data_IF_153985811370
#
_entry.id   IF_153985811370
#
_cell.length_a   1.000
_cell.length_b   1.000
_cell.length_c   1.000
_cell.angle_alpha   90.00
_cell.angle_beta   90.00
_cell.angle_gamma   90.00
#
_symmetry.space_group_name_H-M   'P 1'
#
loop_
_entity.id
_entity.type
_entity.pdbx_description
1 polymer ?
#
# COMPACT_ATOMS: atom_id res chain seq x y z
N UNK A 1 -7.22 2.25 -20.97
CA UNK A 1 -8.04 3.82 -21.81
C UNK A 1 -7.35 3.73 -22.75
N UNK A 2 -7.87 3.72 -24.09
CA UNK A 2 -7.28 4.40 -25.18
C UNK A 2 -6.66 6.03 -25.05
N UNK A 3 -5.40 6.59 -24.72
CA UNK A 3 -5.21 7.35 -24.66
C UNK A 3 -4.86 8.25 -26.21
N UNK A 4 -6.02 9.27 -26.63
CA UNK A 4 -6.02 9.94 -27.96
C UNK A 4 -4.83 10.59 -28.22
N UNK A 5 -3.52 11.03 -29.30
CA UNK A 5 -3.06 11.52 -28.62
C UNK A 5 -3.27 13.47 -28.87
N UNK A 6 -2.58 13.64 -27.83
CA UNK A 6 -2.23 15.39 -27.88
C UNK A 6 -1.83 16.17 -28.84
N UNK A 7 -2.58 16.91 -29.37
CA UNK A 7 -2.29 17.62 -30.60
C UNK A 7 -0.86 18.11 -30.30
N UNK A 8 -0.25 18.84 -29.50
CA UNK A 8 0.56 19.61 -28.88
C UNK A 8 1.95 19.51 -28.45
N UNK A 9 2.12 18.03 -28.69
CA UNK A 9 3.40 17.15 -28.26
C UNK A 9 3.74 17.89 -26.95
N UNK A 10 3.76 18.03 -26.09
CA UNK A 10 4.63 18.76 -24.79
C UNK A 10 5.52 18.21 -24.19
N UNK A 11 6.53 18.55 -24.26
CA UNK A 11 7.80 18.08 -24.02
C UNK A 11 8.39 18.75 -22.54
N UNK A 12 9.15 18.03 -21.31
CA UNK A 12 9.58 19.02 -20.53
C UNK A 12 10.74 19.30 -20.71
N UNK A 13 11.20 20.33 -19.69
CA UNK A 13 12.28 21.21 -19.96
C UNK A 13 13.83 20.65 -20.16
N UNK A 14 14.08 19.22 -20.03
CA UNK A 14 14.29 18.04 -20.72
C UNK A 14 14.59 16.99 -21.49
N UNK A 15 13.38 17.86 -22.74
CA UNK A 15 12.87 17.71 -24.08
C UNK A 15 12.75 16.20 -23.77
N UNK A 16 12.21 15.47 -23.31
CA UNK A 16 11.11 14.42 -22.94
C UNK A 16 9.81 14.79 -23.27
N UNK A 17 8.86 13.97 -23.96
CA UNK A 17 7.39 13.85 -24.19
C UNK A 17 6.72 13.80 -22.72
N UNK A 18 5.48 14.72 -22.27
CA UNK A 18 4.79 14.24 -21.27
C UNK A 18 3.88 13.45 -21.84
N UNK A 19 3.67 12.70 -22.59
CA UNK A 19 2.81 11.20 -22.64
C UNK A 19 3.81 10.49 -23.77
N UNK A 20 3.12 9.11 -23.68
CA UNK A 20 3.34 8.14 -24.35
C UNK A 20 2.64 8.19 -25.43
N UNK A 21 3.31 7.85 -26.68
CA UNK A 21 1.99 7.88 -27.50
C UNK A 21 1.59 5.98 -28.56
N UNK A 22 1.93 5.27 -26.92
CA UNK A 22 1.53 3.91 -26.69
C UNK A 22 0.36 3.46 -26.25
N UNK A 23 0.17 2.52 -26.26
CA UNK A 23 -1.32 1.53 -25.90
C UNK A 23 -0.95 0.73 -25.00
N UNK A 24 -0.35 1.02 -23.51
CA UNK A 24 -0.10 0.15 -22.76
C UNK A 24 -1.62 -1.21 -22.57
N UNK A 25 -1.19 -2.47 -22.01
CA UNK A 25 -1.63 -3.13 -21.48
C UNK A 25 -1.47 -3.17 -19.77
N UNK A 26 -2.72 -3.91 -18.99
CA UNK A 26 -2.29 -3.06 -17.61
C UNK A 26 -0.48 -3.91 -16.69
N UNK A 27 -0.18 -5.17 -17.58
CA UNK A 27 1.08 -5.89 -17.61
C UNK A 27 2.42 -4.77 -18.25
N UNK A 28 2.44 -3.73 -18.48
CA UNK A 28 3.31 -3.87 -19.59
C UNK A 28 4.14 -2.56 -18.00
N UNK A 29 5.04 -2.86 -18.28
CA UNK A 29 7.04 -2.43 -17.80
C UNK A 29 6.82 -1.16 -17.93
N UNK A 30 6.35 -0.20 -18.90
CA UNK A 30 6.48 1.12 -18.52
C UNK A 30 5.20 1.48 -18.34
N UNK A 31 4.35 0.70 -17.66
CA UNK A 31 2.92 1.26 -16.70
C UNK A 31 3.27 1.68 -15.48
N UNK A 32 3.46 3.79 -14.67
CA UNK A 32 3.84 3.42 -14.08
C UNK A 32 5.13 4.16 -13.77
N UNK A 33 6.06 3.52 -14.74
CA UNK A 33 7.54 4.66 -15.01
C UNK A 33 7.29 6.56 -15.42
N UNK A 34 8.02 7.09 -14.67
CA UNK A 34 7.74 8.48 -14.75
C UNK A 34 8.42 8.44 -16.33
N UNK A 35 7.55 9.21 -17.00
CA UNK A 35 7.99 9.41 -18.26
C UNK A 35 9.31 10.68 -18.68
N UNK A 36 9.40 11.42 -17.85
CA UNK A 36 10.79 11.87 -17.00
C UNK A 36 11.38 12.04 -15.94
N UNK A 37 12.35 10.99 -15.85
CA UNK A 37 12.69 10.72 -14.48
C UNK A 37 13.47 11.76 -13.53
N UNK A 38 14.39 13.14 -14.76
CA UNK A 38 14.48 14.27 -14.33
C UNK A 38 13.80 15.30 -13.69
N UNK A 39 12.20 14.84 -14.21
CA UNK A 39 11.25 15.66 -14.04
C UNK A 39 10.36 15.34 -12.40
N UNK A 40 10.71 13.94 -11.88
CA UNK A 40 10.09 12.85 -11.58
C UNK A 40 10.16 13.30 -9.52
N UNK A 41 9.05 13.71 -9.15
CA UNK A 41 9.46 14.16 -7.67
C UNK A 41 9.81 12.90 -6.28
N UNK A 42 11.29 12.47 -6.76
CA UNK A 42 11.26 11.25 -5.81
C UNK A 42 11.48 11.76 -4.52
N UNK A 43 11.27 12.92 -4.23
CA UNK A 43 11.90 13.98 -2.62
C UNK A 43 10.62 13.77 -2.39
N UNK A 44 8.86 14.59 -2.38
CA UNK A 44 8.07 14.51 -2.19
C UNK A 44 7.40 13.13 -1.96
N UNK A 45 7.66 12.45 -3.45
CA UNK A 45 7.59 10.73 -3.12
C UNK A 45 7.98 9.97 -1.80
N UNK A 46 9.42 9.94 -1.00
CA UNK A 46 10.08 9.63 -0.27
C UNK A 46 9.29 10.26 1.17
N UNK A 47 8.54 11.54 0.95
CA UNK A 47 8.48 12.08 2.27
C UNK A 47 7.18 11.72 2.24
N UNK A 48 6.15 11.58 1.78
CA UNK A 48 4.82 10.71 1.12
C UNK A 48 4.92 9.24 1.60
N UNK A 49 5.43 8.42 1.73
CA UNK A 49 5.64 7.88 2.24
C UNK A 49 6.04 7.47 3.82
N UNK A 50 7.35 8.18 4.27
CA UNK A 50 7.88 8.58 5.55
C UNK A 50 6.19 8.69 6.45
N UNK A 51 5.31 10.06 5.72
CA UNK A 51 4.67 10.40 6.79
C UNK A 51 3.58 10.18 6.47
N UNK A 52 3.22 8.70 5.54
CA UNK A 52 1.80 8.14 5.61
C UNK A 52 0.95 7.78 6.59
N UNK A 53 1.98 7.10 7.75
CA UNK A 53 1.22 7.14 9.50
C UNK A 53 1.13 8.39 9.43
N UNK A 54 1.42 9.25 9.45
CA UNK A 54 1.45 10.47 10.66
C UNK A 54 -0.25 11.03 9.88
N UNK A 55 0.16 10.70 8.41
CA UNK A 55 -1.27 11.82 8.12
C UNK A 55 -2.31 10.81 7.62
N UNK A 56 -2.13 9.52 8.17
CA UNK A 56 -3.26 8.76 8.50
C UNK A 56 -3.54 9.40 10.02
N UNK A 57 -2.97 9.36 11.17
CA UNK A 57 -3.27 9.64 12.38
C UNK A 57 -4.36 10.97 12.39
N UNK A 58 -3.62 12.35 11.23
CA UNK A 58 -4.31 13.18 11.25
C UNK A 58 -5.96 13.07 10.67
N UNK A 59 -5.75 12.28 9.47
CA UNK A 59 -7.07 12.09 8.68
C UNK A 59 -8.23 11.13 9.74
N UNK A 60 -8.01 10.14 10.63
CA UNK A 60 -8.61 10.12 11.58
C UNK A 60 -8.98 10.37 12.91
N UNK A 61 -8.29 11.52 12.40
CA UNK A 61 -8.48 12.85 13.85
C UNK A 61 -9.18 13.35 13.35
N UNK A 62 -9.40 14.19 11.99
CA UNK A 62 -10.26 14.84 11.37
C UNK A 62 -11.43 14.68 11.88
N UNK A 63 -11.42 13.20 10.92
CA UNK A 63 -13.05 12.23 11.16
C UNK A 63 -13.95 12.58 12.40
N UNK A 64 -12.70 12.16 13.45
CA UNK A 64 -13.61 12.15 14.77
C UNK A 64 -13.93 13.71 15.14
N UNK A 65 -13.41 14.57 14.71
CA UNK A 65 -13.46 16.10 14.85
C UNK A 65 -14.73 16.62 14.42
N UNK A 66 -14.62 16.09 12.86
CA UNK A 66 -16.26 16.10 12.22
C UNK A 66 -17.25 15.76 12.71
N UNK A 67 -17.30 14.12 13.01
CA UNK A 67 -18.44 13.35 13.72
C UNK A 67 -19.11 14.40 15.07
N UNK A 68 -17.37 14.45 16.26
CA UNK A 68 -18.15 15.62 17.61
C UNK A 68 -18.82 16.89 16.58
N UNK A 69 -18.43 17.83 16.43
CA UNK A 69 -19.42 18.44 15.55
C UNK A 69 -20.63 18.07 15.30
N UNK A 70 -20.72 17.34 14.06
CA UNK A 70 -21.65 17.06 13.85
C UNK A 70 -22.73 16.22 14.82
N UNK A 71 -22.42 15.45 15.63
CA UNK A 71 -23.25 15.18 17.09
C UNK A 71 -23.41 16.23 18.33
N UNK A 72 -23.13 17.33 18.12
CA UNK A 72 -23.00 18.34 18.96
C UNK A 72 -22.32 17.81 20.15
N UNK A 73 -21.28 16.93 20.32
CA UNK A 73 -20.39 16.35 21.36
C UNK A 73 -19.01 16.87 21.46
N UNK A 74 -18.46 17.06 22.61
CA UNK A 74 -17.13 16.99 22.77
C UNK A 74 -16.71 16.47 22.34
N UNK A 75 -15.38 16.92 21.51
CA UNK A 75 -14.78 15.59 21.07
C UNK A 75 -13.85 14.25 22.36
N UNK A 76 -13.65 15.00 23.58
CA UNK A 76 -13.38 14.46 24.46
C UNK A 76 -14.57 13.45 25.34
N UNK A 77 -15.67 13.36 24.49
CA UNK A 77 -16.73 12.94 25.02
C UNK A 77 -17.58 12.02 23.90
N UNK A 78 -17.43 11.70 23.02
CA UNK A 78 -17.26 11.09 21.24
C UNK A 78 -17.33 9.84 21.68
N UNK A 79 -16.38 8.93 22.24
CA UNK A 79 -16.29 7.61 22.71
C UNK A 79 -17.20 7.20 23.38
N UNK A 80 -17.68 8.08 24.30
CA UNK A 80 -19.62 7.34 25.24
C UNK A 80 -20.64 7.23 24.11
N UNK A 81 -20.42 8.19 23.05
CA UNK A 81 -21.50 7.56 22.12
C UNK A 81 -21.02 7.12 21.06
N UNK A 82 -19.91 7.47 19.89
CA UNK A 82 -19.79 6.10 19.09
C UNK A 82 -17.93 5.93 19.05
N UNK A 83 -17.66 4.64 18.35
CA UNK A 83 -16.44 4.48 18.08
C UNK A 83 -16.40 4.70 16.52
N UNK A 84 -15.31 5.35 16.09
CA UNK A 84 -14.53 5.25 14.40
C UNK A 84 -13.67 3.53 14.43
N UNK A 85 -14.54 2.52 13.94
CA UNK A 85 -13.87 1.43 13.84
C UNK A 85 -13.16 1.65 11.99
N UNK A 86 -11.92 1.16 11.85
CA UNK A 86 -11.24 0.66 10.45
C UNK A 86 -10.49 -0.11 10.95
N UNK A 87 -10.45 -0.87 9.17
CA UNK A 87 -9.37 -1.76 8.61
C UNK A 87 -8.83 -1.20 7.52
N UNK A 88 -7.26 -0.71 7.71
CA UNK A 88 -6.39 -0.08 6.04
C UNK A 88 -5.68 -1.33 5.75
N UNK A 89 -5.77 -1.59 4.13
CA UNK A 89 -4.55 -1.86 3.81
C UNK A 89 -4.17 -0.76 2.55
N UNK A 90 -2.34 -1.00 2.81
CA UNK A 90 -1.46 -0.26 2.20
C UNK A 90 -0.68 -1.15 0.94
N UNK A 91 -1.17 -0.81 -0.16
CA UNK A 91 -0.81 -1.58 -1.46
C UNK A 91 -0.31 -0.16 -2.56
N UNK A 92 1.02 -0.96 -2.92
CA UNK A 92 1.79 -0.33 -3.66
C UNK A 92 1.75 0.09 -4.79
N UNK A 93 1.03 0.85 -5.86
CA UNK A 93 1.24 0.92 -7.16
C UNK A 93 1.88 0.85 -8.43
N UNK A 94 1.77 0.63 -9.24
CA UNK A 94 2.85 0.52 -10.23
C UNK A 94 3.85 1.66 -10.53
N UNK A 95 3.68 2.53 -9.75
CA UNK A 95 4.71 3.85 -9.59
C UNK A 95 5.50 3.25 -8.08
N UNK A 96 4.83 2.86 -7.43
CA UNK A 96 5.71 2.40 -6.40
C UNK A 96 5.38 3.15 -5.45
N UNK A 97 4.04 3.93 -5.55
CA UNK A 97 3.85 4.60 -4.19
C UNK A 97 2.68 3.88 -4.05
N UNK A 98 2.81 3.77 -2.33
CA UNK A 98 1.83 3.28 -1.42
C UNK A 98 -0.07 4.20 -1.79
N UNK A 99 -0.75 3.51 -1.83
CA UNK A 99 -2.17 4.35 -1.86
C UNK A 99 -2.52 3.16 -0.47
N UNK A 100 -3.89 3.48 -0.08
CA UNK A 100 -4.54 3.35 1.24
C UNK A 100 -6.01 2.78 0.84
N UNK A 101 -6.13 1.41 0.93
CA UNK A 101 -7.81 1.20 0.66
C UNK A 101 -8.07 0.82 2.38
N UNK A 102 -9.43 1.19 2.51
CA UNK A 102 -10.01 1.44 4.40
C UNK A 102 -11.47 1.15 4.14
N UNK A 103 -11.72 0.26 4.92
CA UNK A 103 -13.65 0.35 5.27
C UNK A 103 -13.28 1.19 7.09
N UNK A 104 -14.51 1.74 6.90
CA UNK A 104 -14.73 2.49 8.05
C UNK A 104 -15.93 2.22 8.38
N UNK A 105 -16.15 1.92 9.83
CA UNK A 105 -17.62 2.24 10.26
C UNK A 105 -17.57 3.01 11.84
N UNK A 106 -18.79 3.41 11.53
CA UNK A 106 -19.51 3.79 13.06
C UNK A 106 -20.09 2.95 14.03
N UNK A 107 -19.55 2.72 15.01
CA UNK A 107 -19.77 1.68 15.96
C UNK A 107 -20.53 2.74 17.40
N UNK A 108 -21.11 1.96 17.81
CA UNK A 108 -21.70 2.12 19.14
C UNK A 108 -20.70 2.45 20.19
N UNK A 109 -21.15 2.88 21.60
CA UNK A 109 -19.40 2.89 22.64
C UNK A 109 -19.12 1.65 23.18
N UNK A 110 -20.03 0.28 22.85
CA UNK A 110 -19.23 -1.06 23.03
C UNK A 110 -18.57 -2.03 22.10
N UNK A 111 -18.56 -1.24 20.97
CA UNK A 111 -18.01 -1.51 19.20
C UNK A 111 -19.05 -2.26 18.91
N UNK A 112 -18.68 -2.89 18.04
CA UNK A 112 -19.16 -3.49 16.47
C UNK A 112 -20.47 -3.83 16.85
N UNK A 113 -21.12 -4.72 17.89
CA UNK A 113 -22.30 -5.28 18.19
C UNK A 113 -23.31 -4.06 18.85
N UNK A 114 -22.44 -3.18 18.80
CA UNK A 114 -23.60 -1.77 19.46
C UNK A 114 -23.94 -1.26 18.20
N UNK A 115 -24.85 -0.42 18.52
CA UNK A 115 -25.39 1.01 17.32
C UNK A 115 -25.13 2.25 17.83
N UNK A 116 -24.40 2.54 16.92
CA UNK A 116 -24.01 4.45 16.87
C UNK A 116 -25.75 5.07 16.58
N UNK A 117 -25.52 6.26 17.17
CA UNK A 117 -26.44 7.39 17.59
C UNK A 117 -26.93 7.38 16.19
N UNK A 118 -28.70 7.73 16.33
CA UNK A 118 -29.19 7.82 15.08
C UNK A 118 -28.73 8.87 14.11
N UNK A 119 -28.15 10.22 14.07
CA UNK A 119 -27.63 11.33 13.68
C UNK A 119 -26.25 10.31 12.97
N UNK A 120 -25.31 9.63 13.15
CA UNK A 120 -24.92 9.18 12.81
C UNK A 120 -24.66 8.35 11.72
N UNK A 121 -25.23 8.61 10.69
CA UNK A 121 -25.43 8.40 9.21
C UNK A 121 -24.41 8.07 8.37
N UNK A 122 -24.77 7.14 7.55
CA UNK A 122 -23.75 6.61 6.43
C UNK A 122 -23.25 7.93 5.87
N UNK A 123 -24.32 9.06 5.47
CA UNK A 123 -23.85 10.34 4.97
C UNK A 123 -22.66 11.44 5.59
N UNK A 124 -23.09 11.53 6.93
CA UNK A 124 -22.54 12.10 7.87
C UNK A 124 -21.08 11.41 7.60
N UNK A 125 -21.03 9.70 8.07
CA UNK A 125 -19.48 9.34 7.74
C UNK A 125 -19.05 9.61 6.36
N UNK A 126 -19.42 9.95 5.19
CA UNK A 126 -19.21 10.01 3.89
C UNK A 126 -18.39 11.57 3.66
N UNK A 127 -19.41 12.30 4.25
CA UNK A 127 -18.82 13.61 4.61
C UNK A 127 -17.44 14.06 5.18
N UNK A 128 -18.07 13.52 6.61
CA UNK A 128 -16.43 13.22 7.46
C UNK A 128 -15.32 12.38 6.96
N UNK A 129 -15.38 11.82 5.83
CA UNK A 129 -14.05 11.08 5.49
C UNK A 129 -13.68 11.97 4.15
N UNK A 130 -14.83 12.65 3.50
CA UNK A 130 -14.15 13.78 2.40
C UNK A 130 -13.10 14.89 2.74
N UNK A 131 -13.91 15.45 3.78
CA UNK A 131 -13.81 16.39 4.50
C UNK A 131 -12.24 16.17 5.07
N UNK A 132 -12.20 14.89 5.90
CA UNK A 132 -10.55 14.73 6.34
C UNK A 132 -9.30 14.59 5.72
N UNK A 133 -10.13 13.35 4.09
CA UNK A 133 -9.27 13.70 3.28
C UNK A 133 -8.75 15.29 2.64
N UNK A 134 -9.64 16.23 2.33
CA UNK A 134 -9.33 17.26 2.06
C UNK A 134 -8.63 18.01 2.46
N UNK A 135 -8.57 18.01 4.16
CA UNK A 135 -7.97 18.87 5.23
C UNK A 135 -6.80 18.52 5.93
N UNK A 136 -6.31 17.07 5.83
CA UNK A 136 -5.57 16.48 6.35
C UNK A 136 -3.99 16.60 5.54
N UNK A 137 -3.31 17.34 6.20
CA UNK A 137 -1.54 17.41 5.74
C UNK A 137 -0.42 16.93 6.87
N UNK A 138 0.72 17.22 6.53
CA UNK A 138 1.57 16.99 7.46
C UNK A 138 2.93 18.22 6.88
N UNK A 139 3.26 19.42 7.62
CA UNK A 139 4.34 20.21 7.58
C UNK A 139 5.70 18.86 7.39
N UNK A 140 6.64 19.07 6.62
CA UNK A 140 8.14 18.72 7.02
C UNK A 140 8.83 19.77 7.71
N UNK A 141 9.20 19.07 8.27
CA UNK A 141 10.56 20.12 8.84
C UNK A 141 11.21 20.92 7.58
N UNK A 142 11.79 22.44 7.69
CA UNK A 142 12.07 22.91 6.72
C UNK A 142 13.64 22.18 6.32
N UNK A 143 14.20 22.30 5.23
CA UNK A 143 15.97 22.08 4.59
C UNK A 143 16.09 22.79 3.62
N UNK A 144 17.74 22.99 3.43
CA UNK A 144 17.87 23.49 2.03
C UNK A 144 18.12 22.78 1.43
N UNK A 145 17.71 21.42 1.12
CA UNK A 145 17.77 20.09 0.43
C UNK A 145 16.45 20.41 -0.59
N UNK A 146 15.47 20.74 -0.51
CA UNK A 146 14.01 20.39 -0.82
C UNK A 146 13.14 21.99 -0.09
N UNK A 147 13.77 22.66 0.71
CA UNK A 147 12.48 23.85 1.15
C UNK A 147 11.62 23.16 2.09
N UNK A 148 10.63 23.95 2.38
CA UNK A 148 9.09 23.82 2.88
C UNK A 148 8.15 23.27 1.62
N UNK A 149 8.35 21.66 2.65
CA UNK A 149 7.26 20.62 2.21
C UNK A 149 5.94 20.31 3.35
N UNK A 150 5.08 20.00 2.17
CA UNK A 150 3.91 19.42 2.46
C UNK A 150 3.09 18.82 2.40
N UNK A 151 2.75 17.61 2.99
CA UNK A 151 2.22 15.99 2.36
C UNK A 151 1.26 16.21 3.10
N UNK A 152 -0.11 16.08 1.48
CA UNK A 152 -1.39 15.67 1.80
C UNK A 152 -2.01 14.78 1.17
N UNK A 153 -3.10 13.79 1.02
CA UNK A 153 -3.60 13.44 0.38
C UNK A 153 -3.59 14.05 -0.88
N UNK A 154 -3.54 12.88 -2.04
CA UNK A 154 -3.71 13.19 -3.55
C UNK A 154 -4.78 13.76 -4.09
N UNK A 155 -4.63 13.41 -5.43
CA UNK A 155 -6.65 14.32 -5.86
C UNK A 155 -7.08 13.13 -6.10
N UNK A 156 -6.37 11.60 -6.33
CA UNK A 156 -6.67 9.83 -6.52
C UNK A 156 -7.62 9.82 -4.65
N UNK A 157 -9.06 10.34 -4.89
CA UNK A 157 -9.57 9.55 -3.67
C UNK A 157 -10.97 9.54 -3.85
N UNK A 158 -11.61 8.19 -3.98
CA UNK A 158 -13.31 7.74 -4.26
C UNK A 158 -13.27 6.95 -2.85
N UNK A 159 -14.75 7.32 -2.05
CA UNK A 159 -15.42 6.94 -0.94
C UNK A 159 -16.64 6.76 -1.54
N UNK A 160 -17.03 5.96 -0.90
CA UNK A 160 -18.28 5.71 -1.20
C UNK A 160 -19.22 4.08 -0.25
N UNK A 161 -20.56 4.09 -0.17
CA UNK A 161 -20.47 3.36 0.87
C UNK A 161 -20.71 1.82 0.50
N UNK A 162 -20.32 0.58 1.38
CA UNK A 162 -20.13 -0.63 0.93
C UNK A 162 -21.19 -1.55 0.97
N UNK A 163 -22.24 -1.42 0.22
CA UNK A 163 -23.77 -2.17 0.24
C UNK A 163 -23.48 -3.61 0.16
N UNK A 164 -24.18 -4.07 1.24
CA UNK A 164 -24.57 -5.65 0.76
C UNK A 164 -24.77 -6.48 -0.26
N UNK A 165 -24.66 -7.74 -0.53
CA UNK A 165 -24.65 -8.43 -1.29
C UNK A 165 -26.75 -8.35 -1.50
N UNK A 166 -26.94 -8.98 -3.02
CA UNK A 166 -28.46 -8.80 -3.06
C UNK A 166 -29.06 -9.34 -1.76
N UNK A 167 -29.12 -10.07 -1.22
CA UNK A 167 -30.02 -10.88 -0.17
C UNK A 167 -29.66 -10.76 1.44
N UNK A 168 -29.37 -9.64 1.59
CA UNK A 168 -28.80 -9.11 3.11
C UNK A 168 -29.22 -7.34 3.14
N UNK A 169 -29.71 -6.95 4.10
CA UNK A 169 -29.81 -5.28 4.62
C UNK A 169 -28.68 -4.80 5.18
N UNK A 170 -27.93 -5.98 5.42
CA UNK A 170 -26.60 -5.97 6.40
C UNK A 170 -25.36 -5.77 5.47
N UNK A 171 -24.29 -5.22 5.26
CA UNK A 171 -23.12 -6.06 4.95
C UNK A 171 -22.72 -6.65 5.66
N UNK A 172 -22.56 -8.62 5.19
CA UNK A 172 -22.06 -9.33 6.34
C UNK A 172 -20.32 -8.64 6.38
N UNK A 173 -20.43 -9.39 7.68
CA UNK A 173 -18.78 -8.94 7.95
C UNK A 173 -17.85 -10.11 6.37
N UNK A 174 -18.38 -10.62 6.11
CA UNK A 174 -17.96 -11.68 4.58
C UNK A 174 -17.65 -10.83 3.78
N UNK A 175 -18.85 -9.97 3.68
CA UNK A 175 -18.28 -8.34 2.55
C UNK A 175 -17.43 -7.97 2.63
N UNK A 176 -17.07 -7.41 3.82
CA UNK A 176 -15.99 -6.77 4.17
C UNK A 176 -14.68 -7.39 4.36
N UNK A 177 -14.86 -8.50 5.07
CA UNK A 177 -13.72 -9.90 4.83
C UNK A 177 -13.03 -9.98 3.44
N UNK A 178 -13.88 -10.43 2.74
CA UNK A 178 -13.97 -10.24 1.05
C UNK A 178 -13.64 -9.10 0.14
N UNK A 179 -13.78 -8.14 0.72
CA UNK A 179 -13.44 -6.93 0.39
C UNK A 179 -11.48 -6.62 0.85
N UNK A 180 -11.47 -6.27 1.77
CA UNK A 180 -10.16 -6.36 2.78
C UNK A 180 -9.22 -7.50 2.05
N UNK A 181 -9.38 -9.08 1.54
CA UNK A 181 -8.81 -9.90 1.26
C UNK A 181 -8.31 -9.94 -0.40
N UNK A 182 -9.01 -8.92 -1.04
CA UNK A 182 -8.85 -8.50 -2.58
C UNK A 182 -7.32 -7.71 -2.56
N UNK A 183 -6.93 -7.12 -1.84
CA UNK A 183 -5.73 -5.87 -1.51
C UNK A 183 -4.74 -6.46 -0.39
N UNK A 184 -5.21 -7.78 0.20
CA UNK A 184 -3.80 -7.89 1.34
C UNK A 184 -2.75 -9.23 0.15
N UNK A 185 -2.94 -9.19 -0.81
CA UNK A 185 -2.07 -10.58 -1.73
C UNK A 185 -1.17 -9.91 -2.14
N UNK A 186 -0.41 -8.50 -1.92
CA UNK A 186 0.68 -7.75 -3.06
C UNK A 186 1.16 -7.25 -1.90
N UNK A 187 2.90 -8.03 -1.45
CA UNK A 187 4.12 -7.04 -1.15
C UNK A 187 5.08 -6.68 -2.26
N UNK A 188 6.07 -5.79 -1.00
CA UNK A 188 6.78 -4.86 -1.71
C UNK A 188 7.92 -5.76 -2.62
N UNK A 189 8.00 -6.80 -2.63
CA UNK A 189 9.08 -7.74 -3.78
C UNK A 189 7.90 -8.33 -4.81
N UNK A 190 6.46 -8.83 -4.67
CA UNK A 190 5.96 -9.19 -5.60
C UNK A 190 5.52 -8.17 -6.44
N UNK A 191 5.26 -6.65 -6.27
CA UNK A 191 5.08 -5.46 -6.47
C UNK A 191 6.19 -5.00 -7.22
N UNK A 192 7.67 -4.96 -7.27
CA UNK A 192 9.34 -4.48 -7.67
C UNK A 192 9.04 -3.63 -7.10
N UNK A 193 8.04 -3.09 -5.76
CA UNK A 193 8.27 -1.97 -5.26
C UNK A 193 9.39 -1.27 -3.94
N UNK A 194 10.46 -2.07 -4.29
CA UNK A 194 11.52 -2.29 -3.50
C UNK A 194 12.41 -3.28 -3.60
N UNK A 195 12.69 -4.16 -2.35
CA UNK A 195 13.26 -5.35 -1.85
C UNK A 195 12.93 -5.92 -0.31
N UNK A 196 12.71 -7.23 -0.39
CA UNK A 196 12.58 -8.23 0.88
C UNK A 196 13.88 -7.62 1.88
N UNK A 197 14.62 -7.67 1.61
CA UNK A 197 15.63 -7.59 2.56
C UNK A 197 16.28 -6.14 3.04
N UNK A 198 17.04 -6.24 4.20
CA UNK A 198 17.39 -4.67 4.30
C UNK A 198 18.63 -4.20 3.44
N UNK A 199 19.11 -2.34 3.20
CA UNK A 199 19.94 -2.24 2.42
C UNK A 199 20.44 -1.21 3.50
N UNK A 200 21.75 -1.54 3.19
CA UNK A 200 22.54 -0.80 4.77
C UNK A 200 23.50 -0.14 3.96
N UNK A 201 23.99 -0.26 2.69
CA UNK A 201 24.91 0.38 2.32
C UNK A 201 24.67 0.88 0.79
N UNK A 202 25.04 2.23 0.13
CA UNK A 202 24.91 2.52 -1.36
C UNK A 202 25.24 1.42 -2.22
N UNK A 203 26.07 0.79 -1.93
CA UNK A 203 26.47 -0.43 -3.03
C UNK A 203 25.30 -1.33 -2.97
N UNK A 204 24.58 -1.62 -1.93
CA UNK A 204 23.86 -2.56 -2.14
C UNK A 204 22.20 -2.08 -2.68
N UNK A 205 22.15 -0.61 -2.64
CA UNK A 205 21.56 0.09 -3.85
C UNK A 205 21.73 -0.57 -4.86
N UNK A 206 23.31 -0.04 -5.57
CA UNK A 206 23.62 -0.65 -6.62
C UNK A 206 23.50 -1.85 -7.43
N UNK A 207 23.82 -3.12 -6.53
CA UNK A 207 23.71 -4.42 -6.78
C UNK A 207 22.14 -4.74 -7.05
N UNK A 208 21.17 -4.05 -5.80
CA UNK A 208 19.57 -4.37 -6.17
C UNK A 208 18.93 -4.71 -7.37
N UNK A 209 18.59 -5.70 -7.64
CA UNK A 209 17.79 -5.94 -9.13
C UNK A 209 16.72 -5.76 -8.94
N UNK A 210 16.15 -4.41 -8.89
CA UNK A 210 15.74 -3.17 -9.14
C UNK A 210 15.09 -2.09 -10.72
N UNK A 211 14.10 -1.93 -10.78
CA UNK A 211 13.88 -0.92 -11.99
C UNK A 211 14.76 0.18 -11.74
N UNK A 212 14.72 1.22 -13.39
CA UNK A 212 15.76 2.88 -12.47
C UNK A 212 14.85 3.67 -11.22
N UNK A 213 13.36 3.56 -11.50
CA UNK A 213 13.16 4.48 -10.98
C UNK A 213 12.73 4.05 -9.77
N UNK A 214 12.91 3.10 -9.15
CA UNK A 214 12.70 1.86 -7.65
C UNK A 214 13.98 2.78 -7.35
N UNK A 215 14.87 2.33 -7.99
CA UNK A 215 16.64 2.93 -7.58
C UNK A 215 16.64 4.01 -7.15
N UNK A 216 15.97 4.81 -7.66
CA UNK A 216 16.12 6.22 -7.56
C UNK A 216 15.65 7.08 -6.46
N UNK A 217 14.13 6.45 -5.97
CA UNK A 217 13.29 5.97 -4.71
C UNK A 217 14.70 5.60 -3.42
N UNK A 218 14.80 4.46 -4.02
CA UNK A 218 16.11 3.97 -2.90
C UNK A 218 16.90 4.71 -2.19
N UNK A 219 17.85 5.23 -3.50
CA UNK A 219 18.76 6.35 -3.56
C UNK A 219 18.16 7.54 -2.83
N UNK A 220 17.46 8.25 -3.03
CA UNK A 220 16.43 9.33 -2.56
C UNK A 220 16.43 9.32 -0.87
N UNK A 221 15.68 8.26 -0.55
CA UNK A 221 15.73 7.50 1.10
C UNK A 221 17.02 7.39 1.42
N UNK A 222 18.20 7.08 1.35
CA UNK A 222 19.82 7.15 1.45
C UNK A 222 19.90 8.62 1.75
N UNK A 223 20.06 9.72 0.67
CA UNK A 223 20.47 10.84 0.69
C UNK A 223 19.23 11.89 1.78
N UNK A 224 18.05 11.61 1.98
CA UNK A 224 17.40 12.16 2.53
C UNK A 224 17.74 11.80 4.12
N UNK A 225 18.23 10.37 4.56
CA UNK A 225 18.36 9.99 5.84
C UNK A 225 19.52 10.12 6.06
N UNK A 226 20.32 11.07 5.28
CA UNK A 226 21.48 11.36 5.60
C UNK A 226 21.61 13.43 6.26
N UNK A 227 20.34 14.15 6.44
CA UNK A 227 19.76 14.98 7.10
C UNK A 227 19.31 14.77 8.37
N UNK A 228 19.95 15.86 8.97
CA UNK A 228 19.90 15.74 10.80
C UNK A 228 18.08 15.82 10.99
N UNK A 229 17.68 17.20 10.37
CA UNK A 229 16.13 17.02 10.33
C UNK A 229 15.38 16.19 10.44
N UNK A 230 15.42 14.92 9.54
CA UNK A 230 14.52 13.79 8.74
C UNK A 230 15.81 12.91 9.37
N UNK A 231 16.29 12.67 10.46
CA UNK A 231 16.77 11.44 11.02
C UNK A 231 15.35 10.76 12.43
N UNK A 232 14.22 11.46 12.51
CA UNK A 232 13.44 11.31 13.43
C UNK A 232 12.94 9.81 11.86
N UNK A 233 12.59 10.02 10.97
CA UNK A 233 11.95 9.11 9.94
C UNK A 233 12.63 7.83 9.42
N UNK A 234 14.32 8.07 9.84
CA UNK A 234 15.09 6.78 9.98
C UNK A 234 14.93 6.17 8.22
N UNK A 235 15.02 7.12 7.63
CA UNK A 235 14.88 6.23 6.35
C UNK A 235 15.72 5.03 5.21
N UNK A 236 17.07 5.50 5.87
CA UNK A 236 18.18 4.31 5.58
C UNK A 236 17.82 2.85 5.96
N UNK A 237 17.43 2.74 7.03
CA UNK A 237 17.14 1.71 7.30
C UNK A 237 15.73 1.24 6.41
N UNK A 238 15.14 2.04 6.03
CA UNK A 238 13.40 1.68 5.31
C UNK A 238 13.84 1.81 3.97
N UNK A 239 15.01 2.13 3.25
CA UNK A 239 14.84 2.16 1.44
C UNK A 239 14.79 1.13 0.95
N UNK A 240 14.76 -0.06 1.41
CA UNK A 240 14.05 -1.37 0.71
C UNK A 240 12.66 -1.47 0.60
N UNK A 241 11.88 -0.84 1.30
CA UNK A 241 10.44 -0.83 1.54
C UNK A 241 10.33 1.08 0.89
N UNK A 242 11.50 1.80 0.07
CA UNK A 242 10.92 3.09 -0.03
C UNK A 242 11.12 4.05 0.59
N UNK A 243 10.87 3.91 1.81
CA UNK A 243 10.83 4.91 2.89
C UNK A 243 9.37 4.97 3.56
N UNK A 244 8.96 3.98 3.54
CA UNK A 244 7.53 3.35 4.26
C UNK A 244 7.68 2.30 5.05
N UNK A 245 7.33 2.96 6.41
CA UNK A 245 7.49 2.16 7.57
C UNK A 245 5.92 1.43 8.32
N UNK A 246 5.17 1.64 7.48
CA UNK A 246 3.82 1.34 7.92
C UNK A 246 4.00 -0.02 7.71
N UNK A 247 2.02 -0.97 8.77
CA UNK A 247 2.29 -2.09 8.52
C UNK A 247 1.19 -2.35 7.10
N UNK A 248 1.29 -3.41 6.52
CA UNK A 248 0.30 -3.45 5.15
C UNK A 248 -1.35 -3.64 5.48
N UNK A 249 -1.07 -4.10 6.60
CA UNK A 249 -2.51 -4.77 7.21
C UNK A 249 -2.56 -3.46 8.52
N UNK A 250 -3.77 -2.41 8.67
CA UNK A 250 -3.95 -2.16 10.13
C UNK A 250 -5.39 -2.05 10.35
N UNK A 251 -5.57 -2.78 11.74
CA UNK A 251 -6.81 -2.38 11.91
C UNK A 251 -6.93 -1.58 13.36
N UNK A 252 -7.94 -0.93 13.51
CA UNK A 252 -8.40 -0.31 14.66
C UNK A 252 -8.67 -1.42 15.90
N UNK A 253 -8.15 -0.98 17.22
CA UNK A 253 -8.93 -1.89 18.37
C UNK A 253 -10.06 -2.51 18.41
N UNK A 254 -11.24 -1.94 18.01
CA UNK A 254 -12.29 -2.18 18.27
C UNK A 254 -12.90 -2.78 16.76
N UNK A 255 -12.28 -2.67 15.71
CA UNK A 255 -12.60 -3.22 14.21
C UNK A 255 -13.03 -4.77 14.37
N UNK A 256 -12.36 -5.44 14.71
CA UNK A 256 -12.60 -7.24 14.66
C UNK A 256 -11.80 -8.04 16.04
N UNK A 257 -12.08 -9.64 16.16
CA UNK A 257 -11.16 -10.38 16.92
C UNK A 257 -9.64 -10.10 16.68
N UNK A 258 -8.73 -9.98 18.03
CA UNK A 258 -7.64 -10.08 17.81
C UNK A 258 -7.36 -10.80 17.14
N UNK A 259 -5.81 -10.90 16.21
CA UNK A 259 -5.09 -11.73 15.63
C UNK A 259 -4.29 -12.94 16.55
N UNK A 260 -4.56 -12.95 18.17
CA UNK A 260 -4.31 -13.46 19.14
C UNK A 260 -4.91 -15.06 19.49
N UNK A 261 -6.79 -14.45 19.37
CA UNK A 261 -7.44 -15.14 19.57
C UNK A 261 -7.68 -16.09 18.40
N UNK A 262 -7.90 -15.34 17.31
CA UNK A 262 -7.74 -16.31 15.97
C UNK A 262 -6.61 -17.33 15.81
N UNK A 263 -5.47 -17.13 16.11
CA UNK A 263 -4.46 -17.98 16.60
C UNK A 263 -4.70 -19.13 17.15
N UNK A 264 -5.30 -18.40 18.67
CA UNK A 264 -5.44 -19.58 19.60
C UNK A 264 -7.01 -20.52 19.42
N UNK A 265 -7.67 -20.19 18.23
CA UNK A 265 -8.58 -20.72 18.05
C UNK A 265 -8.21 -21.86 16.94
N UNK A 266 -7.40 -21.68 15.83
CA UNK A 266 -6.89 -22.33 14.97
C UNK A 266 -5.94 -23.33 15.53
N UNK A 267 -5.46 -23.05 16.28
CA UNK A 267 -4.57 -24.05 17.44
C UNK A 267 -5.44 -25.22 18.03
N UNK A 268 -6.56 -24.69 18.78
CA UNK A 268 -8.09 -25.38 19.27
C UNK A 268 -8.42 -26.48 17.97
N UNK A 269 -8.86 -25.75 16.89
CA UNK A 269 -9.26 -26.51 15.87
C UNK A 269 -8.11 -27.38 15.45
N UNK A 270 -7.00 -26.84 14.79
CA UNK A 270 -5.51 -27.88 14.89
C UNK A 270 -5.64 -29.29 15.44
N UNK A 271 -5.76 -28.78 17.03
CA UNK A 271 -5.75 -29.92 18.00
C UNK A 271 -6.79 -30.65 18.39
N UNK A 272 -8.19 -29.76 18.03
CA UNK A 272 -8.96 -30.86 17.60
C UNK A 272 -9.44 -31.88 16.39
N UNK A 273 -8.66 -31.39 15.46
CA UNK A 273 -8.59 -32.56 14.53
C UNK A 273 -7.29 -33.54 14.29
N UNK A 274 -6.64 -33.55 15.26
CA UNK A 274 -5.66 -34.35 15.58
C UNK A 274 -5.84 -34.56 17.08
N UNK A 275 -6.52 -35.76 17.69
CA UNK A 275 -6.57 -36.22 18.71
C UNK A 275 -5.49 -37.24 18.81
N UNK A 276 -3.92 -36.21 19.74
CA UNK A 276 -3.31 -37.73 20.09
C UNK A 276 -3.76 -38.71 20.88
N UNK A 277 -3.65 -39.83 21.13
CA UNK A 277 -3.79 -40.73 22.13
C UNK A 277 -2.84 -40.25 22.85
N UNK A 278 -3.72 -39.89 24.34
CA UNK A 278 -2.79 -39.09 25.39
C UNK A 278 -1.90 -40.09 25.94
N UNK A 279 -0.91 -40.24 24.98
CA UNK A 279 0.40 -40.45 25.37
C UNK A 279 1.06 -38.93 26.63
N UNK A 280 1.88 -39.35 27.59
CA UNK A 280 2.13 -38.33 28.76
C UNK A 280 3.10 -37.80 28.07
N UNK A 281 4.76 -38.34 27.34
CA UNK A 281 5.41 -38.18 26.41
C UNK A 281 5.68 -37.88 25.53
N UNK A 282 4.56 -36.72 24.58
CA UNK A 282 4.35 -36.33 23.43
C UNK A 282 5.01 -34.93 23.72
N UNK A 283 6.33 -35.24 22.97
CA UNK A 283 6.53 -33.62 22.83
C UNK A 283 6.49 -32.70 21.97
N UNK A 284 6.04 -32.04 21.57
CA UNK A 284 5.85 -31.46 20.69
C UNK A 284 7.14 -30.49 20.14
N UNK A 285 7.70 -30.87 19.56
CA UNK A 285 9.19 -30.12 18.95
C UNK A 285 8.87 -29.31 17.97
N UNK A 286 8.09 -27.78 17.91
CA UNK A 286 8.80 -26.63 16.93
C UNK A 286 9.76 -26.53 16.41
N UNK A 287 10.53 -27.22 15.63
CA UNK A 287 11.75 -27.07 15.09
C UNK A 287 11.79 -26.36 13.96
N UNK A 288 11.77 -24.69 14.01
CA UNK A 288 12.04 -24.17 12.95
C UNK A 288 13.67 -23.97 11.98
N UNK A 289 14.09 -24.55 10.73
CA UNK A 289 14.81 -24.58 10.18
C UNK A 289 14.57 -23.40 8.69
N UNK A 290 15.70 -22.62 8.95
CA UNK A 290 15.68 -21.99 8.22
C UNK A 290 16.06 -22.70 6.90
N UNK A 291 15.18 -22.94 5.87
CA UNK A 291 14.89 -23.67 4.33
C UNK A 291 16.11 -23.00 3.47
N UNK A 292 15.62 -21.78 3.19
CA UNK A 292 16.73 -20.92 2.21
C UNK A 292 15.39 -19.49 1.73
N UNK A 293 16.03 -18.27 1.23
CA UNK A 293 15.78 -17.60 0.46
C UNK A 293 15.44 -17.51 -0.63
N UNK A 294 14.98 -17.13 -1.52
CA UNK A 294 14.75 -16.86 -3.20
C UNK A 294 14.90 -18.69 -3.42
N UNK A 295 15.10 -18.44 -4.80
CA UNK A 295 15.37 -19.81 -5.98
C UNK A 295 16.20 -21.02 -5.51
N UNK A 296 16.18 -21.79 -5.25
CA UNK A 296 17.04 -23.32 -5.03
C UNK A 296 17.76 -23.23 -6.37
N UNK A 297 19.14 -23.42 -6.31
CA UNK A 297 19.98 -23.50 -7.35
C UNK A 297 19.29 -24.31 -9.09
N UNK A 298 18.88 -25.13 -9.01
CA UNK A 298 17.93 -25.78 -10.07
C UNK A 298 16.39 -24.85 -10.32
N UNK A 299 16.05 -23.94 -9.27
CA UNK A 299 14.42 -22.90 -9.89
C UNK A 299 15.39 -21.60 -10.09
N UNK A 300 16.88 -21.59 -9.82
CA UNK A 300 17.35 -20.22 -10.41
C UNK A 300 17.36 -20.54 -11.91
N UNK A 301 18.44 -21.96 -12.13
CA UNK A 301 18.52 -22.00 -13.82
C UNK A 301 16.86 -22.06 -14.39
N UNK A 302 15.50 -22.71 -13.97
CA UNK A 302 14.82 -22.56 -14.55
C UNK A 302 14.23 -21.45 -14.89
N UNK A 303 14.16 -20.55 -13.39
CA UNK A 303 13.87 -18.74 -13.94
C UNK A 303 14.89 -18.22 -14.78
N UNK A 304 16.12 -18.52 -15.26
CA UNK A 304 17.22 -17.91 -15.68
C UNK A 304 16.70 -18.42 -17.27
N UNK A 305 16.56 -19.49 -17.59
CA UNK A 305 15.82 -20.00 -18.62
C UNK A 305 14.48 -19.58 -18.89
N UNK A 306 13.43 -19.38 -18.33
CA UNK A 306 12.11 -18.56 -18.09
C UNK A 306 12.65 -17.20 -18.90
N UNK A 307 13.51 -16.19 -18.07
CA UNK A 307 13.88 -14.91 -18.43
C UNK A 307 14.59 -15.03 -19.82
N UNK A 308 15.44 -15.84 -20.16
CA UNK A 308 16.36 -15.92 -21.37
C UNK A 308 15.22 -15.94 -22.79
N UNK A 309 14.08 -16.97 -22.25
CA UNK A 309 13.36 -17.49 -23.51
C UNK A 309 12.24 -16.10 -23.64
N UNK A 310 12.22 -15.36 -22.54
CA UNK A 310 11.15 -14.05 -22.49
C UNK A 310 11.73 -12.97 -23.42
N UNK A 311 13.15 -12.76 -23.08
CA UNK A 311 13.64 -12.08 -23.77
C UNK A 311 14.10 -12.26 -25.35
N UNK A 312 14.54 -13.34 -25.57
CA UNK A 312 14.12 -13.99 -26.99
C UNK A 312 13.06 -13.72 -27.77
N UNK A 313 11.65 -13.95 -27.18
CA UNK A 313 10.38 -13.67 -27.65
C UNK A 313 10.19 -12.33 -27.73
N UNK A 314 10.78 -12.06 -26.67
CA UNK A 314 10.97 -10.10 -26.97
C UNK A 314 11.30 -9.57 -28.38
N UNK A 315 12.81 -10.14 -28.45
CA UNK A 315 13.77 -10.00 -29.95
C UNK A 315 12.98 -10.55 -31.03
N UNK A 316 12.54 -11.69 -31.04
CA UNK A 316 11.77 -11.83 -32.57
C UNK A 316 10.47 -11.28 -32.65
N UNK A 317 9.66 -11.02 -31.12
CA UNK A 317 8.41 -9.94 -31.37
C UNK A 317 9.02 -8.71 -31.96
N UNK A 318 10.32 -8.25 -31.71
CA UNK A 318 10.87 -6.43 -32.47
C UNK A 318 11.35 -6.45 -33.22
N UNK A 319 11.61 -7.70 -34.02
CA UNK A 319 12.09 -8.39 -35.14
C UNK A 319 11.14 -8.44 -36.54
N UNK A 320 9.88 -9.42 -35.97
CA UNK A 320 8.85 -9.64 -36.41
C UNK A 320 7.54 -8.51 -36.78
N UNK A 321 7.69 -7.17 -35.82
CA UNK A 321 6.88 -5.91 -36.08
C UNK A 321 7.80 -4.70 -37.01
N UNK A 322 9.00 -5.41 -36.71
CA UNK A 322 10.29 -4.45 -38.37
C UNK A 322 9.83 -4.99 -39.33
N UNK A 323 9.91 -6.47 -39.42
CA UNK A 323 9.40 -6.84 -40.95
C UNK A 323 8.06 -6.72 -41.17
N UNK A 324 6.92 -5.74 -40.41
CA UNK A 324 5.85 -5.33 -40.90
C UNK A 324 4.83 -6.96 -40.50
N UNK A 325 4.93 -7.41 -39.68
CA UNK A 325 4.29 -8.40 -39.66
C UNK A 325 2.80 -8.13 -39.03
N UNK A 326 1.51 -8.16 -39.45
CA UNK A 326 0.75 -7.62 -38.38
C UNK A 326 -0.09 -9.23 -37.94
N UNK A 327 -0.12 -8.70 -36.72
CA UNK A 327 -0.89 -9.99 -35.90
C UNK A 327 -2.23 -10.08 -36.73
N UNK A 328 -2.91 -11.07 -36.77
CA UNK A 328 -4.60 -11.26 -37.01
C UNK A 328 -5.39 -10.96 -35.51
N UNK A 329 -6.23 -10.33 -35.66
CA UNK A 329 -7.13 -9.49 -34.77
C UNK A 329 -7.87 -10.92 -34.02
#
# INVERSE_FOLDING_TARGET
MPVLPRRDDPHCKHGRRLGCALVHTEDDPLVGLPLCPECYDCVGHVLWHAHAGKLWNRFTTAVRRYLATAGGIPRSKLGEHLVVSFAKVAEFQQRAAIHFHAVVRLDGPDGAASSAPAWATEDVLLDAVEHAAASSFVTVADSDAYGTERVGWGEQFDAHPIRPLPDSDVPSDSAVAGYMAKYVTKGAGETGAGVDYRVTSLEDIRAAVVNRDVRALMGTCWRLGGLPELEHLRLRPWAHSLGYRGHILTNSRRYSTTYGALREERADHRRGDTKPEDDPDTITEAAWRYVGSGYTPGAADFALGIAEDLANLREIKQHMIAEGWKYSE
#
